data_IF_498586073218
#
_entry.id   IF_498586073218
#
_cell.length_a   1.000
_cell.length_b   1.000
_cell.length_c   1.000
_cell.angle_alpha   90.00
_cell.angle_beta   90.00
_cell.angle_gamma   90.00
#
_symmetry.space_group_name_H-M   'P 1'
#
loop_
_entity.id
_entity.type
_entity.pdbx_description
1 polymer ?
#
# COMPACT_ATOMS: atom_id res chain seq x y z
N UNK A 1 54.99 -5.89 -1.51
CA UNK A 1 53.77 -6.22 -2.13
C UNK A 1 52.68 -5.86 -1.30
N UNK A 2 51.56 -5.47 -1.40
CA UNK A 2 50.88 -5.20 -0.17
C UNK A 2 49.18 -5.74 -0.79
N UNK A 3 48.97 -6.99 0.20
CA UNK A 3 47.98 -7.17 0.29
C UNK A 3 46.57 -6.53 0.19
N UNK A 4 46.06 -6.70 -0.89
CA UNK A 4 44.54 -5.62 -1.61
C UNK A 4 43.98 -6.34 -0.15
N UNK A 5 43.27 -5.74 1.29
CA UNK A 5 42.30 -5.95 2.04
C UNK A 5 40.87 -6.25 1.27
N UNK A 6 40.88 -7.44 1.02
CA UNK A 6 39.46 -8.17 0.54
C UNK A 6 38.17 -7.22 1.63
N UNK A 7 37.80 -6.55 1.25
CA UNK A 7 36.94 -5.89 2.31
C UNK A 7 35.63 -7.20 2.48
N UNK A 8 35.24 -7.28 3.79
CA UNK A 8 34.36 -8.66 4.15
C UNK A 8 32.90 -8.05 3.48
N UNK A 9 32.66 -8.62 2.44
CA UNK A 9 31.26 -9.02 1.74
C UNK A 9 30.17 -9.30 2.76
N UNK A 10 30.00 -9.01 3.58
CA UNK A 10 28.91 -9.15 4.67
C UNK A 10 27.76 -8.96 3.94
N UNK A 11 26.90 -9.68 3.44
CA UNK A 11 25.17 -9.13 2.83
C UNK A 11 25.00 -8.59 4.07
N UNK A 12 24.50 -7.12 3.49
CA UNK A 12 23.81 -6.09 4.13
C UNK A 12 22.38 -6.61 4.46
N UNK A 13 21.56 -7.41 3.65
CA UNK A 13 20.12 -8.10 4.22
C UNK A 13 19.84 -9.03 3.79
N UNK A 14 18.98 -9.77 3.79
CA UNK A 14 18.87 -10.86 3.34
C UNK A 14 17.57 -10.94 2.53
N UNK A 15 17.16 -11.65 1.31
CA UNK A 15 15.70 -11.65 0.51
C UNK A 15 15.30 -12.57 0.31
N UNK A 16 14.20 -12.40 0.75
CA UNK A 16 13.23 -14.00 0.71
C UNK A 16 11.70 -13.94 0.04
N UNK A 17 11.46 -14.81 -0.23
CA UNK A 17 10.16 -14.61 -1.44
C UNK A 17 9.33 -15.29 -0.80
N UNK A 18 7.91 -15.26 -0.22
CA UNK A 18 6.58 -15.78 0.68
C UNK A 18 5.44 -15.57 0.25
N UNK A 19 4.63 -16.38 0.47
CA UNK A 19 3.27 -16.39 0.80
C UNK A 19 2.71 -14.97 1.65
N UNK A 20 2.17 -13.65 1.65
CA UNK A 20 1.75 -12.52 2.54
C UNK A 20 0.56 -12.67 2.14
N UNK A 21 -0.12 -12.60 3.51
CA UNK A 21 -1.57 -11.99 3.09
C UNK A 21 -1.80 -10.78 3.61
N UNK A 22 -1.89 -9.86 2.21
CA UNK A 22 -2.26 -8.33 2.12
C UNK A 22 -3.91 -8.04 1.72
N UNK A 23 -4.15 -7.26 2.48
CA UNK A 23 -5.95 -7.02 2.33
C UNK A 23 -5.43 -5.75 0.48
N UNK A 24 -6.45 -6.22 0.25
CA UNK A 24 -6.81 -5.29 -1.15
C UNK A 24 -8.16 -4.77 -1.06
N UNK A 25 -7.83 -3.21 -1.51
CA UNK A 25 -9.19 -2.54 -1.55
C UNK A 25 -9.67 -2.16 -2.90
N UNK A 26 -10.17 -2.72 -4.05
CA UNK A 26 -10.29 -2.61 -5.30
C UNK A 26 -11.54 -1.36 -5.23
N UNK A 27 -11.05 -0.46 -6.06
CA UNK A 27 -11.69 1.03 -6.32
C UNK A 27 -12.85 0.82 -7.56
N UNK A 28 -14.21 0.77 -7.66
CA UNK A 28 -14.58 0.57 -8.85
C UNK A 28 -15.51 1.88 -9.01
N UNK A 29 -15.46 3.00 -7.91
CA UNK A 29 -16.04 4.46 -8.23
C UNK A 29 -15.19 5.25 -7.56
N UNK A 30 -14.63 6.25 -8.24
CA UNK A 30 -13.16 6.90 -7.18
C UNK A 30 -14.40 7.88 -6.50
N UNK A 31 -14.34 8.23 -5.47
CA UNK A 31 -14.93 8.78 -4.44
C UNK A 31 -14.37 9.11 -3.22
N UNK A 32 -13.28 9.52 -3.54
CA UNK A 32 -11.88 9.98 -2.10
C UNK A 32 -13.18 9.95 -0.75
N UNK A 33 -13.66 10.95 -0.17
CA UNK A 33 -13.96 11.25 1.11
C UNK A 33 -15.06 9.93 0.94
N UNK A 34 -15.54 9.79 0.58
CA UNK A 34 -16.08 8.40 0.79
C UNK A 34 -15.67 7.24 0.96
N UNK A 35 -14.55 6.83 0.38
CA UNK A 35 -13.17 5.84 0.33
C UNK A 35 -12.66 6.00 1.99
N UNK A 36 -12.23 7.35 2.33
CA UNK A 36 -11.95 7.51 3.69
C UNK A 36 -12.54 7.09 4.65
N UNK A 37 -13.93 7.49 4.76
CA UNK A 37 -14.67 7.28 5.66
C UNK A 37 -15.56 6.00 5.86
N UNK A 38 -15.63 5.31 4.94
CA UNK A 38 -15.89 3.97 5.37
C UNK A 38 -14.63 3.07 5.67
N UNK A 39 -13.37 3.56 5.24
CA UNK A 39 -12.37 2.77 6.10
C UNK A 39 -12.47 2.96 7.18
N UNK A 40 -12.37 4.38 8.03
CA UNK A 40 -12.43 4.55 9.17
C UNK A 40 -13.25 4.02 9.90
N UNK A 41 -14.57 3.97 9.35
CA UNK A 41 -15.58 2.89 9.82
C UNK A 41 -15.30 1.15 9.91
N UNK A 42 -14.85 0.92 9.24
CA UNK A 42 -13.96 -0.52 9.13
C UNK A 42 -12.81 -0.69 10.13
N UNK A 43 -12.01 0.49 10.73
CA UNK A 43 -10.97 0.36 11.07
C UNK A 43 -11.42 0.71 12.60
N UNK A 44 -12.55 1.44 12.89
CA UNK A 44 -13.59 1.56 14.38
C UNK A 44 -13.66 0.58 14.29
N UNK A 45 -14.96 -0.31 13.39
CA UNK A 45 -15.58 -1.55 13.83
C UNK A 45 -14.54 -2.72 13.94
N UNK A 46 -13.62 -3.03 13.58
CA UNK A 46 -12.65 -3.93 13.82
C UNK A 46 -11.60 -3.85 13.42
N UNK A 47 -10.85 -3.12 14.95
CA UNK A 47 -9.46 -3.19 14.95
C UNK A 47 -8.50 -3.75 14.45
N UNK A 48 -8.83 -4.89 15.62
CA UNK A 48 -7.67 -6.28 15.33
C UNK A 48 -7.39 -6.51 13.87
N UNK A 49 -9.07 -6.36 13.37
CA UNK A 49 -8.24 -6.76 11.32
C UNK A 49 -7.39 -6.14 10.58
N UNK A 50 -8.34 -4.21 10.68
CA UNK A 50 -7.80 -3.30 9.82
C UNK A 50 -6.96 -2.47 10.57
N UNK A 51 -6.78 -2.03 11.51
CA UNK A 51 -5.63 -1.20 12.59
C UNK A 51 -4.23 -1.42 12.01
N UNK A 52 -3.67 -0.53 11.42
CA UNK A 52 -2.12 -0.61 10.92
C UNK A 52 -1.91 -1.95 9.18
N UNK A 53 -3.19 -2.01 8.77
CA UNK A 53 -3.23 -3.06 8.02
C UNK A 53 -2.07 -3.04 6.58
N UNK A 54 -1.70 -3.86 5.96
CA UNK A 54 -1.12 -3.18 4.90
C UNK A 54 -2.03 -3.40 3.87
N UNK A 55 -2.45 -2.37 3.19
CA UNK A 55 -3.56 -2.19 1.90
C UNK A 55 -2.52 -1.92 0.50
N UNK A 56 -3.55 -3.00 -0.20
CA UNK A 56 -2.95 -3.00 -1.80
C UNK A 56 -4.69 -1.63 -2.18
N UNK A 57 -4.21 -0.76 -2.43
CA UNK A 57 -4.97 0.12 -3.66
C UNK A 57 -4.96 -0.28 -5.00
N UNK A 58 -6.40 -0.87 -5.74
CA UNK A 58 -6.01 -1.31 -6.46
C UNK A 58 -7.33 -0.79 -7.73
N UNK A 59 -7.03 0.21 -8.36
CA UNK A 59 -7.50 0.94 -9.72
C UNK A 59 -8.18 0.71 -10.79
N UNK A 60 -7.55 -1.00 -10.77
CA UNK A 60 -7.95 -2.08 -12.17
C UNK A 60 -10.07 -1.59 -12.04
N UNK A 61 -10.26 -1.49 -11.24
CA UNK A 61 -11.98 -1.15 -11.59
C UNK A 61 -12.12 0.10 -12.01
N UNK A 62 -11.52 0.87 -12.34
CA UNK A 62 -11.58 2.27 -12.75
C UNK A 62 -11.41 2.61 -14.07
N UNK A 63 -12.52 2.87 -15.31
CA UNK A 63 -11.98 3.35 -16.63
C UNK A 63 -10.85 3.76 -17.06
N UNK A 64 -10.59 4.87 -15.96
CA UNK A 64 -9.24 5.82 -15.81
C UNK A 64 -8.53 5.81 -14.79
N UNK A 65 -7.11 6.09 -14.82
CA UNK A 65 -6.71 6.03 -13.23
C UNK A 65 -6.43 7.26 -12.82
N UNK A 66 -6.76 7.82 -11.59
CA UNK A 66 -6.70 8.96 -11.26
C UNK A 66 -5.48 9.42 -11.34
N UNK A 67 -5.33 11.10 -11.60
CA UNK A 67 -4.45 11.99 -11.58
C UNK A 67 -3.58 11.85 -9.93
N UNK A 68 -2.68 12.30 -10.06
CA UNK A 68 -1.13 11.50 -9.18
C UNK A 68 -1.60 12.98 -7.73
N UNK A 69 -2.68 14.16 -7.93
CA UNK A 69 -3.30 14.30 -6.74
C UNK A 69 -4.45 13.96 -5.99
N UNK A 70 -4.94 13.57 -6.49
CA UNK A 70 -6.46 12.82 -6.27
C UNK A 70 -5.89 11.15 -6.12
N UNK A 71 -5.22 10.41 -6.34
CA UNK A 71 -4.24 9.59 -5.67
C UNK A 71 -3.76 9.81 -4.23
N UNK A 72 -2.81 10.49 -4.08
CA UNK A 72 -2.34 11.31 -3.15
C UNK A 72 -3.28 11.57 -2.00
N UNK A 73 -4.07 12.31 -2.19
CA UNK A 73 -5.51 12.19 -1.45
C UNK A 73 -6.02 11.17 -0.60
N UNK A 74 -6.30 9.91 -1.82
CA UNK A 74 -6.69 9.02 -1.36
C UNK A 74 -5.99 8.32 -0.33
N UNK A 75 -4.74 8.20 -0.58
CA UNK A 75 -3.29 7.30 0.09
C UNK A 75 -3.28 8.01 1.33
N UNK A 76 -3.58 9.35 1.30
CA UNK A 76 -2.90 10.04 2.67
C UNK A 76 -4.53 10.16 3.81
N UNK A 77 -5.56 10.13 3.01
CA UNK A 77 -6.58 9.90 4.07
C UNK A 77 -7.06 8.07 4.85
N UNK A 78 -6.55 7.22 3.65
CA UNK A 78 -6.55 6.36 4.24
C UNK A 78 -5.65 6.20 5.34
N UNK A 79 -4.15 6.72 5.25
CA UNK A 79 -3.36 6.38 6.26
C UNK A 79 -3.99 7.21 7.86
N UNK A 80 -4.57 8.24 7.67
CA UNK A 80 -5.53 8.85 8.44
C UNK A 80 -6.62 7.89 9.11
N UNK A 81 -7.33 7.31 8.54
CA UNK A 81 -8.39 6.25 8.44
C UNK A 81 -7.64 5.45 8.99
N UNK A 82 -6.74 4.79 9.52
CA UNK A 82 -5.93 4.53 10.46
C UNK A 82 -5.00 2.75 9.35
N UNK A 83 -5.17 2.34 8.00
CA UNK A 83 -4.67 1.57 7.56
C UNK A 83 -3.03 2.00 6.82
N UNK A 84 -2.00 1.12 6.18
CA UNK A 84 -1.37 1.37 5.42
C UNK A 84 -1.47 1.11 4.37
N UNK A 85 -1.71 1.73 3.27
CA UNK A 85 -1.35 1.63 1.78
C UNK A 85 0.32 1.49 1.65
N UNK A 86 0.33 0.76 0.99
CA UNK A 86 1.91 -0.43 0.70
C UNK A 86 2.05 -0.55 -0.66
N UNK A 87 1.04 -0.37 -1.48
CA UNK A 87 1.21 -0.46 -3.12
C UNK A 87 -0.01 -0.19 -3.68
N UNK A 88 0.01 0.08 -5.24
CA UNK A 88 -0.93 0.52 -5.94
C UNK A 88 -0.87 -0.51 -7.35
N UNK A 89 -1.88 -0.93 -7.47
CA UNK A 89 -2.30 -1.78 -8.89
C UNK A 89 -3.10 -1.41 -9.48
N UNK A 90 -2.61 -1.02 -10.55
CA UNK A 90 -3.27 0.19 -11.88
C UNK A 90 -2.69 -1.15 -12.72
N UNK A 91 -3.81 -0.71 -13.67
CA UNK A 91 -3.62 -1.38 -15.44
C UNK A 91 -4.55 -0.51 -16.49
N UNK A 92 -3.36 0.67 -17.16
CA UNK A 92 -4.14 1.38 -18.07
C UNK A 92 -4.31 -0.04 -19.72
N UNK A 93 -5.30 -0.14 -20.52
CA UNK A 93 -4.85 -0.29 -21.54
C UNK A 93 -4.28 0.83 -22.23
#
# INVERSE_FOLDING_TARGET
MSAVAMGDYEQAGELKIGQVGIANLRIRTLDVDRLIEEMRQRVQRAPRLFARAAVVIDFGGLSQVPDVATARALLDGLREAGVLPVALAYGTT
#
